data_IF_076880231167
#
_entry.id   IF_076880231167
#
_cell.length_a   1.000
_cell.length_b   1.000
_cell.length_c   1.000
_cell.angle_alpha   90.00
_cell.angle_beta   90.00
_cell.angle_gamma   90.00
#
_symmetry.space_group_name_H-M   'P 1'
#
loop_
_entity.id
_entity.type
_entity.pdbx_description
1 polymer ?
#
# COMPACT_ATOMS: atom_id res chain seq x y z
N UNK A 1 -7.65 -44.63 -24.28
CA UNK A 1 -7.40 -43.02 -24.06
C UNK A 1 -7.40 -42.34 -22.63
N UNK A 2 -8.80 -42.18 -21.68
CA UNK A 2 -9.22 -41.92 -20.86
C UNK A 2 -8.11 -41.83 -19.56
N UNK A 3 -8.45 -43.31 -19.93
CA UNK A 3 -7.01 -43.51 -18.71
C UNK A 3 -5.52 -43.43 -18.31
N UNK A 4 -4.85 -43.39 -19.91
CA UNK A 4 -3.93 -42.49 -20.21
C UNK A 4 -3.43 -40.57 -19.27
N UNK A 5 -4.87 -40.35 -19.81
CA UNK A 5 -5.00 -38.48 -19.50
C UNK A 5 -5.19 -38.81 -18.07
N UNK A 6 -5.77 -39.17 -17.24
CA UNK A 6 -6.16 -39.44 -15.74
C UNK A 6 -4.97 -39.65 -15.31
N UNK A 7 -4.28 -40.62 -15.66
CA UNK A 7 -2.52 -40.95 -15.28
C UNK A 7 -1.45 -40.21 -14.98
N UNK A 8 -1.44 -39.41 -16.18
CA UNK A 8 -0.90 -38.39 -16.63
C UNK A 8 -1.18 -36.69 -16.25
N UNK A 9 -2.94 -36.36 -15.91
CA UNK A 9 -3.82 -35.47 -14.91
C UNK A 9 -3.37 -35.97 -13.41
N UNK A 10 -3.04 -36.54 -12.89
CA UNK A 10 -2.43 -36.90 -11.59
C UNK A 10 -0.87 -36.56 -11.60
N UNK A 11 -0.01 -37.11 -12.91
CA UNK A 11 1.19 -36.51 -12.92
C UNK A 11 1.34 -34.55 -13.18
N UNK A 12 2.40 -34.56 -13.70
CA UNK A 12 2.98 -32.77 -14.08
C UNK A 12 1.80 -32.19 -14.73
N UNK A 13 1.04 -32.67 -15.67
CA UNK A 13 -0.41 -31.83 -16.00
C UNK A 13 -1.14 -31.38 -14.55
N UNK A 14 -1.56 -31.94 -13.66
CA UNK A 14 -2.03 -31.43 -12.71
C UNK A 14 -1.79 -30.35 -11.66
N UNK A 15 -0.09 -30.20 -12.20
CA UNK A 15 0.35 -28.65 -11.41
C UNK A 15 -0.09 -27.86 -11.88
N UNK A 16 0.07 -27.93 -13.41
CA UNK A 16 -0.26 -26.81 -13.98
C UNK A 16 -1.71 -26.19 -13.76
N UNK A 17 -2.29 -26.61 -13.68
CA UNK A 17 -3.88 -26.47 -13.25
C UNK A 17 -4.21 -25.89 -12.27
N UNK A 18 -3.56 -26.19 -11.15
CA UNK A 18 -3.17 -26.00 -9.50
C UNK A 18 -2.79 -25.18 -9.57
N UNK A 19 -1.76 -24.50 -10.46
CA UNK A 19 -0.87 -22.90 -10.62
C UNK A 19 -2.09 -22.38 -11.46
N UNK A 20 -2.61 -22.39 -12.77
CA UNK A 20 -3.62 -21.95 -13.36
C UNK A 20 -4.69 -21.07 -12.19
N UNK A 21 -5.14 -22.22 -11.39
CA UNK A 21 -6.53 -22.01 -10.51
C UNK A 21 -6.06 -20.97 -9.23
N UNK A 22 -4.78 -20.91 -9.07
CA UNK A 22 -4.07 -19.86 -7.56
C UNK A 22 -3.79 -18.72 -8.50
N UNK A 23 -3.29 -18.87 -9.73
CA UNK A 23 -3.42 -17.33 -10.55
C UNK A 23 -4.29 -16.96 -11.42
N UNK A 24 -5.57 -17.52 -11.40
CA UNK A 24 -7.09 -16.82 -11.42
C UNK A 24 -7.19 -16.48 -10.28
N UNK A 25 -7.07 -16.94 -8.82
CA UNK A 25 -7.37 -16.12 -7.65
C UNK A 25 -6.37 -14.72 -7.04
N UNK A 26 -5.16 -14.78 -7.93
CA UNK A 26 -4.28 -13.68 -7.74
C UNK A 26 -4.70 -12.59 -8.64
N UNK A 27 -5.47 -12.97 -9.65
CA UNK A 27 -5.94 -11.90 -10.67
C UNK A 27 -7.08 -11.60 -9.80
N UNK A 28 -8.34 -11.81 -9.47
CA UNK A 28 -9.22 -11.50 -8.42
C UNK A 28 -9.34 -11.05 -7.39
N UNK A 29 -8.05 -11.29 -6.48
CA UNK A 29 -8.39 -10.55 -5.28
C UNK A 29 -7.02 -9.08 -5.55
N UNK A 30 -5.85 -9.07 -7.14
CA UNK A 30 -5.69 -7.46 -7.40
C UNK A 30 -6.83 -7.14 -8.04
N UNK A 31 -7.69 -7.12 -8.71
CA UNK A 31 -8.88 -6.88 -8.90
C UNK A 31 -9.61 -6.19 -7.87
N UNK A 32 -9.95 -6.69 -7.04
CA UNK A 32 -10.54 -6.68 -5.95
C UNK A 32 -10.14 -5.40 -4.87
N UNK A 33 -8.46 -5.64 -4.63
CA UNK A 33 -7.55 -4.61 -4.00
C UNK A 33 -7.37 -3.11 -5.08
N UNK A 34 -7.32 -3.37 -6.12
CA UNK A 34 -7.27 -2.42 -6.47
C UNK A 34 -8.39 -1.49 -6.34
N UNK A 35 -9.73 -2.08 -6.63
CA UNK A 35 -11.03 -1.22 -6.41
C UNK A 35 -11.21 -0.43 -4.83
N UNK A 36 -10.80 -1.34 -3.99
CA UNK A 36 -10.52 -1.18 -2.41
C UNK A 36 -9.46 0.10 -2.44
N UNK A 37 -8.91 0.06 -3.15
CA UNK A 37 -7.52 1.47 -3.16
C UNK A 37 -8.09 2.35 -3.91
N UNK A 38 -8.66 2.04 -5.14
CA UNK A 38 -8.98 3.09 -5.68
C UNK A 38 -10.60 3.99 -4.91
N UNK A 39 -11.40 3.61 -4.65
CA UNK A 39 -12.48 3.91 -3.47
C UNK A 39 -12.11 4.91 -2.32
N UNK A 40 -10.57 4.30 -2.29
CA UNK A 40 -10.17 5.46 -0.98
C UNK A 40 -9.80 6.73 -1.64
N UNK A 41 -9.31 6.60 -2.98
CA UNK A 41 -8.32 7.60 -3.69
C UNK A 41 -9.29 8.42 -4.68
N UNK A 42 -10.52 7.96 -5.18
CA UNK A 42 -11.95 8.71 -5.50
C UNK A 42 -13.32 7.98 -5.44
N UNK A 43 -13.80 8.36 -3.68
CA UNK A 43 -15.07 8.14 -3.57
C UNK A 43 -15.82 8.25 -4.73
N UNK A 44 -16.23 7.47 -5.91
CA UNK A 44 -17.13 7.47 -6.94
C UNK A 44 -18.52 7.18 -6.13
N UNK A 45 -19.11 8.06 -5.97
CA UNK A 45 -20.04 8.08 -4.98
C UNK A 45 -20.83 9.62 -5.53
N UNK A 46 -21.75 9.07 -6.69
CA UNK A 46 -22.15 10.53 -7.07
C UNK A 46 -23.26 10.95 -5.74
N UNK A 47 -23.44 12.11 -5.50
CA UNK A 47 -23.89 12.74 -4.07
C UNK A 47 -25.71 12.83 -4.70
N UNK A 48 -26.21 11.89 -4.72
CA UNK A 48 -27.79 11.85 -4.13
C UNK A 48 -28.26 12.00 -2.71
N UNK A 49 -27.81 13.29 -1.89
CA UNK A 49 -27.88 12.99 -0.58
C UNK A 49 -27.90 14.80 0.15
N UNK A 50 -27.43 15.47 -1.20
CA UNK A 50 -27.14 16.81 0.16
C UNK A 50 -25.76 17.05 1.17
N UNK A 51 -26.12 17.85 2.09
CA UNK A 51 -24.75 18.02 2.72
C UNK A 51 -24.04 17.12 4.30
N UNK A 52 -25.28 15.94 4.46
CA UNK A 52 -24.61 15.43 5.56
C UNK A 52 -23.68 14.30 4.83
N UNK A 53 -23.85 14.04 3.39
CA UNK A 53 -22.38 12.77 3.09
C UNK A 53 -21.45 13.90 2.59
N UNK A 54 -21.52 14.88 2.69
CA UNK A 54 -20.25 16.00 2.54
C UNK A 54 -18.98 16.00 4.34
N UNK A 55 -20.08 15.47 5.01
CA UNK A 55 -18.79 15.73 6.20
C UNK A 55 -18.60 14.33 6.15
N UNK A 56 -19.29 13.09 6.24
CA UNK A 56 -18.56 11.99 5.86
C UNK A 56 -17.16 12.17 5.47
N UNK A 57 -17.31 12.75 4.11
CA UNK A 57 -16.10 12.33 3.48
C UNK A 57 -15.11 13.44 3.61
N UNK A 58 -15.35 14.69 4.00
CA UNK A 58 -14.40 15.60 4.82
C UNK A 58 -13.62 14.94 5.92
N UNK A 59 -14.45 14.04 6.47
CA UNK A 59 -13.57 13.50 7.81
C UNK A 59 -12.83 12.22 7.36
N UNK A 60 -13.41 11.07 6.31
CA UNK A 60 -12.30 10.62 5.35
C UNK A 60 -11.11 10.97 4.50
N UNK A 61 -11.71 12.67 3.97
CA UNK A 61 -10.30 13.22 3.48
C UNK A 61 -9.32 13.76 4.22
N UNK A 62 -9.79 13.95 5.29
CA UNK A 62 -9.01 14.40 6.49
C UNK A 62 -8.10 13.30 7.21
N UNK A 63 -8.86 12.08 7.32
CA UNK A 63 -8.11 10.68 7.76
C UNK A 63 -6.74 10.87 6.82
N UNK A 64 -7.27 10.45 5.33
CA UNK A 64 -6.13 10.19 4.29
C UNK A 64 -4.86 11.39 4.40
N UNK A 65 -5.55 12.67 4.54
CA UNK A 65 -4.47 13.26 4.37
C UNK A 65 -3.51 13.69 5.77
N UNK A 66 -3.71 13.06 6.61
CA UNK A 66 -2.99 12.89 7.88
C UNK A 66 -1.92 12.02 7.80
N UNK A 67 -0.38 12.37 8.29
CA UNK A 67 0.52 11.19 8.19
C UNK A 67 0.19 9.53 8.47
N UNK A 68 -0.80 9.36 9.35
CA UNK A 68 -0.97 8.15 9.43
C UNK A 68 -1.85 7.55 8.60
N UNK A 69 -2.70 8.58 7.69
CA UNK A 69 -3.52 8.14 6.35
C UNK A 69 -2.41 7.91 5.49
N UNK A 70 -1.37 8.27 5.35
CA UNK A 70 -0.49 8.32 4.39
C UNK A 70 -0.20 6.83 4.01
N UNK A 71 0.68 6.48 5.31
CA UNK A 71 0.94 5.06 5.90
C UNK A 71 0.15 3.93 5.48
N UNK A 72 -1.29 3.77 5.98
CA UNK A 72 -2.14 3.05 5.57
C UNK A 72 -2.40 2.88 4.14
N UNK A 73 -2.31 4.36 3.16
CA UNK A 73 -2.43 4.28 2.13
C UNK A 73 -0.70 3.94 1.33
N UNK A 74 -0.47 4.19 1.71
CA UNK A 74 1.41 3.48 1.11
C UNK A 74 1.43 1.82 1.39
N UNK A 75 1.05 1.53 2.55
CA UNK A 75 0.84 0.12 2.56
C UNK A 75 -0.51 -0.57 1.56
N UNK A 76 -1.43 -0.23 1.26
CA UNK A 76 -2.24 -0.92 0.86
C UNK A 76 -1.83 -0.52 -1.04
N UNK A 77 -1.18 0.43 -1.42
CA UNK A 77 -0.50 0.15 -2.55
C UNK A 77 0.33 -0.47 -2.63
N UNK A 78 1.21 -0.80 -1.73
CA UNK A 78 2.40 -2.02 -1.81
C UNK A 78 1.41 -3.50 -2.13
N UNK A 79 0.97 -3.88 -1.09
CA UNK A 79 -0.10 -4.73 -1.02
C UNK A 79 -0.60 -5.12 -2.76
N UNK A 80 -1.30 -4.17 -3.34
CA UNK A 80 -2.05 -4.13 -4.63
C UNK A 80 -0.17 -4.23 -5.59
N UNK A 81 0.45 -3.41 -6.00
CA UNK A 81 1.91 -3.64 -6.21
C UNK A 81 2.63 -5.40 -5.96
N UNK A 82 2.38 -5.46 -5.23
CA UNK A 82 3.23 -7.26 -4.75
C UNK A 82 1.98 -8.12 -5.45
N UNK A 83 0.78 -7.90 -5.29
CA UNK A 83 -0.41 -8.61 -5.82
C UNK A 83 -0.20 -9.28 -7.16
N UNK A 84 -0.21 -7.78 -7.58
CA UNK A 84 0.28 -7.69 -9.54
C UNK A 84 1.68 -8.53 -9.96
N UNK A 85 2.55 -8.25 -8.89
CA UNK A 85 4.16 -8.43 -9.88
C UNK A 85 3.97 -9.84 -9.19
N UNK A 86 2.90 -10.56 -8.36
CA UNK A 86 2.97 -12.12 -8.31
C UNK A 86 2.46 -12.74 -8.81
N UNK A 87 1.43 -12.34 -9.76
CA UNK A 87 0.45 -12.78 -10.44
C UNK A 87 1.59 -12.66 -12.30
N UNK A 88 1.98 -11.17 -12.29
CA UNK A 88 3.14 -11.61 -13.41
C UNK A 88 3.79 -12.52 -13.25
N UNK A 89 4.59 -12.70 -12.47
CA UNK A 89 6.19 -13.87 -12.18
C UNK A 89 5.21 -15.31 -12.36
N UNK A 90 4.18 -15.46 -11.92
CA UNK A 90 3.37 -16.89 -11.84
C UNK A 90 3.00 -16.94 -13.48
N UNK A 91 2.49 -16.18 -14.03
CA UNK A 91 2.25 -15.98 -15.54
C UNK A 91 3.48 -16.49 -16.56
N UNK A 92 4.38 -15.49 -15.91
CA UNK A 92 6.17 -16.07 -16.73
C UNK A 92 6.50 -17.21 -16.86
N UNK A 93 6.20 -18.11 -15.47
CA UNK A 93 6.58 -19.63 -14.79
C UNK A 93 5.92 -21.00 -15.92
N UNK A 94 4.36 -20.15 -16.44
CA UNK A 94 3.89 -21.66 -17.04
C UNK A 94 4.69 -22.30 -18.64
N UNK A 95 4.96 -21.23 -19.47
CA UNK A 95 5.92 -21.87 -20.33
C UNK A 95 6.86 -22.87 -19.58
N UNK A 96 7.75 -22.17 -18.64
CA UNK A 96 9.15 -22.87 -18.33
C UNK A 96 8.34 -24.34 -17.16
N UNK A 97 7.20 -24.53 -16.54
CA UNK A 97 6.60 -25.87 -16.53
C UNK A 97 6.18 -26.53 -17.59
N UNK A 98 5.90 -25.87 -18.62
CA UNK A 98 5.70 -26.49 -19.95
C UNK A 98 6.78 -27.49 -20.79
N UNK A 99 7.47 -26.93 -20.16
CA UNK A 99 9.41 -27.01 -20.70
C UNK A 99 9.86 -28.34 -20.02
N UNK A 100 9.43 -28.35 -18.50
CA UNK A 100 9.99 -29.01 -17.50
C UNK A 100 8.84 -30.64 -17.78
N UNK A 101 7.90 -30.16 -17.96
CA UNK A 101 7.06 -31.59 -18.02
C UNK A 101 7.64 -32.19 -19.53
N UNK A 102 8.08 -31.62 -20.42
CA UNK A 102 8.75 -33.00 -21.69
C UNK A 102 10.00 -33.28 -20.81
N UNK A 103 11.00 -32.51 -20.43
CA UNK A 103 12.03 -33.34 -19.46
C UNK A 103 11.82 -34.71 -18.81
N UNK A 104 10.92 -34.35 -18.29
CA UNK A 104 10.40 -35.14 -16.95
C UNK A 104 10.00 -36.70 -17.73
N UNK A 105 9.20 -36.24 -18.60
CA UNK A 105 8.76 -37.29 -19.44
C UNK A 105 9.56 -38.50 -20.75
N UNK A 106 10.49 -37.53 -21.13
CA UNK A 106 11.96 -37.84 -22.06
C UNK A 106 13.06 -38.11 -21.06
N UNK A 107 13.28 -38.06 -19.85
CA UNK A 107 14.18 -38.70 -18.97
C UNK A 107 14.02 -40.38 -19.48
N UNK A 108 13.19 -40.74 -18.54
CA UNK A 108 12.71 -42.08 -18.61
C UNK A 108 12.67 -42.83 -20.24
N UNK A 109 11.88 -42.35 -21.08
CA UNK A 109 12.63 -42.84 -22.42
C UNK A 109 13.85 -43.28 -22.76
N UNK A 110 14.97 -42.58 -22.60
CA UNK A 110 15.99 -42.70 -22.48
C UNK A 110 16.86 -43.36 -21.35
N UNK A 111 16.63 -43.69 -20.49
CA UNK A 111 16.70 -44.31 -19.47
C UNK A 111 16.11 -45.90 -19.23
N UNK A 112 15.03 -46.57 -19.89
CA UNK A 112 14.64 -47.44 -19.90
C UNK A 112 14.12 -47.93 -21.71
N UNK A 113 15.00 -48.42 -22.39
CA UNK A 113 15.23 -48.95 -24.04
C UNK A 113 14.57 -50.73 -23.42
N UNK A 114 13.05 -50.46 -23.71
CA UNK A 114 12.51 -51.89 -23.24
C UNK A 114 11.52 -51.98 -23.90
N UNK A 115 10.43 -51.09 -24.21
CA UNK A 115 8.75 -51.12 -24.01
C UNK A 115 8.16 -50.10 -24.98
N UNK A 116 7.89 -50.68 -26.51
CA UNK A 116 7.14 -49.54 -27.05
C UNK A 116 5.99 -48.84 -26.73
N UNK A 117 5.43 -49.77 -25.98
CA UNK A 117 3.86 -48.96 -25.99
C UNK A 117 4.62 -47.94 -24.81
N UNK A 118 5.11 -48.29 -23.80
CA UNK A 118 4.98 -47.37 -22.16
C UNK A 118 5.53 -45.96 -23.05
N UNK A 119 6.64 -46.03 -24.02
CA UNK A 119 7.62 -44.72 -24.53
C UNK A 119 6.43 -43.65 -25.26
N UNK A 120 5.46 -44.23 -26.09
CA UNK A 120 4.11 -43.35 -26.79
C UNK A 120 3.47 -42.65 -25.73
N UNK A 121 3.00 -43.22 -24.84
CA UNK A 121 2.29 -42.82 -23.64
C UNK A 121 2.86 -41.40 -22.81
N UNK A 122 4.15 -41.61 -22.85
CA UNK A 122 4.97 -40.81 -22.24
C UNK A 122 5.19 -39.52 -23.12
N UNK A 123 5.65 -39.91 -24.65
CA UNK A 123 5.53 -38.30 -25.49
C UNK A 123 4.57 -37.97 -25.36
N UNK A 124 3.47 -38.71 -25.53
CA UNK A 124 2.09 -37.46 -25.69
C UNK A 124 2.36 -36.82 -24.37
N UNK A 125 2.24 -37.40 -23.15
CA UNK A 125 2.03 -36.34 -21.78
C UNK A 125 3.41 -35.28 -22.19
N UNK A 126 4.37 -35.36 -22.37
CA UNK A 126 5.24 -34.48 -23.10
C UNK A 126 4.50 -33.18 -23.12
N UNK A 127 4.05 -33.54 -24.54
CA UNK A 127 3.19 -33.00 -25.47
C UNK A 127 1.77 -32.10 -24.46
N UNK A 128 1.42 -32.93 -24.29
CA UNK A 128 0.27 -32.13 -23.42
C UNK A 128 0.37 -31.11 -22.48
N UNK A 129 1.32 -31.05 -21.69
CA UNK A 129 1.73 -30.45 -20.48
C UNK A 129 2.59 -29.43 -21.41
N UNK A 130 2.90 -29.22 -22.22
CA UNK A 130 3.61 -27.89 -23.02
C UNK A 130 2.60 -27.62 -23.43
N UNK A 131 1.73 -28.00 -24.43
CA UNK A 131 0.12 -27.24 -24.42
C UNK A 131 -0.52 -26.68 -23.72
N UNK A 132 -0.56 -27.29 -22.10
CA UNK A 132 -1.76 -26.36 -21.30
C UNK A 132 -0.76 -25.44 -20.67
N UNK A 133 0.46 -25.79 -20.85
CA UNK A 133 1.73 -24.74 -20.14
C UNK A 133 1.61 -22.90 -21.43
N UNK A 134 1.43 -23.57 -22.02
CA UNK A 134 1.54 -22.17 -23.50
C UNK A 134 0.06 -21.47 -23.73
N UNK A 135 -0.79 -22.26 -23.33
CA UNK A 135 -2.62 -22.19 -23.26
C UNK A 135 -2.52 -21.25 -22.35
N UNK A 136 -2.44 -21.68 -21.09
CA UNK A 136 -2.64 -20.62 -19.87
C UNK A 136 -1.73 -19.73 -19.66
N UNK A 137 -0.15 -19.36 -20.16
CA UNK A 137 0.12 -18.41 -20.35
C UNK A 137 -0.44 -17.34 -21.20
N UNK A 138 -0.73 -17.72 -22.74
CA UNK A 138 -0.88 -16.63 -23.64
C UNK A 138 -2.69 -15.89 -22.86
N UNK A 139 -3.55 -16.95 -22.22
CA UNK A 139 -4.58 -16.60 -21.33
C UNK A 139 -4.10 -15.51 -20.23
N UNK A 140 -3.14 -15.70 -19.26
CA UNK A 140 -3.17 -15.05 -18.60
C UNK A 140 -2.35 -13.92 -18.97
N UNK A 141 -1.57 -14.05 -20.04
CA UNK A 141 -0.88 -12.79 -20.49
C UNK A 141 -1.51 -11.55 -21.48
N UNK A 142 -2.67 -12.38 -21.88
CA UNK A 142 -3.59 -11.57 -22.27
C UNK A 142 -4.87 -11.03 -21.01
N UNK A 143 -4.95 -11.46 -20.13
CA UNK A 143 -5.27 -10.87 -18.44
C UNK A 143 -4.62 -9.97 -17.99
N UNK A 144 -3.61 -10.22 -18.40
CA UNK A 144 -2.16 -9.16 -17.63
C UNK A 144 -2.29 -7.60 -18.38
N UNK A 145 -2.54 -7.46 -19.67
CA UNK A 145 -2.27 -6.46 -20.39
C UNK A 145 -3.81 -5.44 -19.70
N UNK A 146 -4.90 -6.03 -19.52
CA UNK A 146 -5.88 -5.04 -19.26
C UNK A 146 -6.10 -5.13 -17.92
N UNK A 147 -5.29 -5.76 -16.56
CA UNK A 147 -4.59 -5.53 -15.60
C UNK A 147 -3.49 -4.65 -15.41
N UNK A 148 -2.81 -4.31 -16.36
CA UNK A 148 -1.53 -3.39 -16.39
C UNK A 148 -2.26 -2.41 -16.62
N UNK A 149 -3.20 -1.86 -17.17
CA UNK A 149 -3.71 -0.27 -17.51
C UNK A 149 -4.46 -0.13 -15.91
N UNK A 150 -5.24 -0.85 -15.44
CA UNK A 150 -5.48 -0.43 -14.03
C UNK A 150 -4.62 0.09 -13.45
N UNK A 151 -3.26 -0.72 -13.22
CA UNK A 151 -2.44 -0.61 -12.58
C UNK A 151 -2.03 0.58 -12.39
N UNK A 152 -1.44 1.06 -13.57
CA UNK A 152 -0.57 2.11 -14.28
C UNK A 152 -1.82 3.32 -14.04
N UNK A 153 -2.75 3.33 -14.21
CA UNK A 153 -4.28 3.95 -13.95
C UNK A 153 -3.87 4.45 -12.23
N UNK A 154 -3.97 3.66 -11.28
CA UNK A 154 -3.50 3.57 -10.17
C UNK A 154 -2.28 4.07 -9.48
N UNK A 155 -1.31 3.95 -9.87
CA UNK A 155 -0.34 4.55 -9.66
C UNK A 155 -0.09 5.87 -10.13
N UNK A 156 -0.82 6.37 -11.24
CA UNK A 156 -0.82 7.91 -11.63
C UNK A 156 -1.45 8.30 -10.87
N UNK A 157 -2.86 8.35 -10.00
CA UNK A 157 -3.42 8.43 -8.98
C UNK A 157 -2.19 8.49 -7.40
N UNK A 158 -2.22 7.63 -7.06
CA UNK A 158 -1.06 7.19 -6.31
C UNK A 158 -0.06 8.72 -5.70
N UNK A 159 0.44 8.62 -7.01
CA UNK A 159 1.50 9.53 -7.23
C UNK A 159 0.86 11.10 -7.02
N UNK A 160 0.20 11.48 -7.70
CA UNK A 160 -0.81 12.85 -7.77
C UNK A 160 -1.07 12.66 -6.01
N UNK A 161 -1.88 11.73 -5.14
CA UNK A 161 -1.95 11.51 -4.00
C UNK A 161 -0.91 12.25 -3.29
N UNK A 162 0.26 11.20 -3.42
CA UNK A 162 1.88 11.78 -2.63
C UNK A 162 1.93 13.59 -2.77
N UNK A 163 2.22 13.37 -4.32
CA UNK A 163 2.65 15.14 -4.13
C UNK A 163 1.93 15.85 -3.73
N UNK A 164 0.23 15.86 -3.48
CA UNK A 164 -0.94 16.61 -2.59
C UNK A 164 -0.37 16.73 -1.60
N UNK A 165 -0.53 15.36 -0.71
CA UNK A 165 -0.15 15.40 0.61
C UNK A 165 1.22 15.88 0.76
N UNK A 166 2.32 16.13 0.20
CA UNK A 166 3.36 16.69 0.72
C UNK A 166 2.89 18.22 0.90
N UNK A 167 2.38 18.78 -0.13
CA UNK A 167 2.39 20.34 -0.26
C UNK A 167 1.50 20.25 0.89
N UNK A 168 0.67 19.70 0.92
CA UNK A 168 -0.16 20.14 1.82
C UNK A 168 0.23 20.19 3.54
N UNK A 169 1.28 19.40 4.08
CA UNK A 169 1.83 19.20 5.02
C UNK A 169 2.70 20.14 5.21
N UNK A 170 3.55 20.30 4.00
CA UNK A 170 4.73 21.34 3.86
C UNK A 170 4.18 23.00 4.20
N UNK A 171 2.65 23.00 3.57
CA UNK A 171 1.91 24.45 4.05
C UNK A 171 1.67 24.77 5.31
N UNK A 172 1.38 23.74 5.91
CA UNK A 172 0.57 23.72 7.52
C UNK A 172 1.60 23.52 8.41
N UNK A 173 2.95 23.37 8.12
CA UNK A 173 4.62 23.40 9.24
C UNK A 173 4.82 24.93 8.74
N UNK A 174 4.52 25.65 7.76
CA UNK A 174 5.26 27.02 7.44
C UNK A 174 3.81 28.18 8.13
N UNK A 175 2.66 27.52 8.16
CA UNK A 175 1.73 28.47 9.22
C UNK A 175 2.27 28.50 10.40
N UNK A 176 2.74 27.04 11.26
CA UNK A 176 2.88 27.18 12.01
C UNK A 176 3.66 27.59 13.01
N UNK A 177 4.95 27.70 12.10
CA UNK A 177 6.12 28.23 12.31
C UNK A 177 5.59 29.54 12.25
N UNK A 178 5.29 30.32 11.57
CA UNK A 178 5.01 31.93 11.04
C UNK A 178 3.81 32.56 12.19
N UNK A 179 3.15 31.73 12.81
CA UNK A 179 2.00 31.93 14.33
C UNK A 179 2.99 31.65 15.52
N UNK A 180 4.39 31.07 15.55
CA UNK A 180 5.24 30.46 16.40
C UNK A 180 5.78 31.92 16.50
N UNK A 181 6.06 32.67 15.41
CA UNK A 181 7.28 33.41 15.30
C UNK A 181 6.64 34.89 15.83
N UNK A 182 5.34 35.33 15.15
CA UNK A 182 4.63 36.12 15.78
C UNK A 182 4.03 36.44 16.75
N UNK A 183 3.70 35.25 17.71
CA UNK A 183 3.79 35.17 19.03
C UNK A 183 4.71 35.28 19.99
N UNK A 184 5.87 34.95 19.28
CA UNK A 184 7.33 35.04 20.33
C UNK A 184 7.36 36.65 20.08
N UNK A 185 6.63 37.31 18.82
CA UNK A 185 7.20 38.21 19.07
C UNK A 185 6.19 39.48 19.94
N UNK A 186 5.09 39.33 19.69
CA UNK A 186 4.12 39.67 20.91
C UNK A 186 4.59 39.43 22.34
N UNK A 187 4.88 38.38 22.66
CA UNK A 187 5.64 38.20 23.82
C UNK A 187 6.69 39.25 24.60
N UNK A 188 7.81 39.50 23.29
CA UNK A 188 8.81 40.20 23.40
C UNK A 188 7.79 41.74 23.75
N UNK A 189 7.10 42.12 23.45
CA UNK A 189 6.38 43.57 23.06
C UNK A 189 5.53 43.98 24.38
N UNK A 190 5.02 42.88 25.23
CA UNK A 190 4.46 42.54 26.30
C UNK A 190 5.20 42.69 27.37
N UNK A 191 6.51 42.85 27.39
CA UNK A 191 7.76 42.88 28.53
C UNK A 191 8.13 44.15 28.56
N UNK A 192 8.27 44.91 27.31
CA UNK A 192 8.85 45.85 27.10
C UNK A 192 8.31 47.07 27.81
N UNK A 193 6.83 47.09 27.64
CA UNK A 193 5.80 48.40 28.20
C UNK A 193 5.27 47.84 29.68
N UNK A 194 6.04 46.95 30.31
CA UNK A 194 6.07 46.72 31.47
C UNK A 194 7.38 47.36 32.84
N UNK A 195 8.54 47.48 32.32
CA UNK A 195 9.71 47.99 32.96
C UNK A 195 10.02 49.69 32.43
N UNK A 196 8.67 49.99 32.01
CA UNK A 196 8.88 51.95 32.13
C UNK A 196 7.80 52.52 33.15
N UNK A 197 7.26 51.73 33.65
CA UNK A 197 6.56 52.50 34.99
C UNK A 197 6.63 51.70 36.61
N UNK A 198 8.25 52.00 37.14
CA UNK A 198 8.20 52.22 38.37
C UNK A 198 9.60 52.99 38.49
N UNK A 199 9.67 54.08 38.19
CA UNK A 199 10.78 55.10 39.34
C UNK A 199 9.56 56.42 39.50
N UNK A 200 9.50 56.06 41.56
CA UNK A 200 9.08 57.07 41.96
C UNK A 200 10.20 57.26 43.25
N UNK A 201 11.05 58.47 44.03
CA UNK A 201 11.78 58.23 45.03
C UNK A 201 11.43 58.50 46.33
N UNK A 202 11.31 57.24 47.41
CA UNK A 202 10.98 57.27 48.58
C UNK A 202 11.84 58.65 49.39
N UNK A 203 11.48 59.21 49.92
CA UNK A 203 11.86 60.45 50.94
C UNK A 203 12.15 60.11 51.73
N UNK A 204 13.25 60.56 52.77
CA UNK A 204 13.48 60.37 53.74
C UNK A 204 12.57 61.25 54.81
N UNK A 205 13.05 60.59 56.24
CA UNK A 205 12.51 60.93 57.73
C UNK A 205 12.10 59.84 58.69
N UNK A 206 13.49 59.62 59.58
CA UNK A 206 13.75 60.59 60.57
C UNK A 206 13.05 60.04 61.77
N UNK A 207 13.04 59.04 62.80
CA UNK A 207 13.21 58.71 64.09
C UNK A 207 12.12 59.78 64.88
N UNK A 208 11.54 58.43 66.14
CA UNK A 208 10.93 58.96 67.34
C UNK A 208 10.16 57.70 67.92
N UNK A 209 10.50 57.30 68.97
CA UNK A 209 10.95 57.30 70.10
C UNK A 209 10.68 55.82 71.00
N UNK A 210 11.15 55.37 71.81
CA UNK A 210 10.77 54.26 72.93
C UNK A 210 9.86 55.03 74.09
N UNK A 211 9.80 54.07 74.84
CA UNK A 211 9.49 54.06 76.28
C UNK A 211 9.57 52.24 76.31
N UNK A 212 10.83 52.15 77.09
CA UNK A 212 10.76 51.29 78.75
C UNK A 212 9.18 49.96 79.08
N UNK A 213 9.01 48.67 78.94
CA UNK A 213 9.24 48.08 80.27
C UNK A 213 9.79 47.26 80.66
N UNK A 214 9.93 47.59 82.12
CA UNK A 214 10.68 46.42 82.80
C UNK A 214 10.11 44.74 82.58
N UNK A 215 11.65 43.94 83.88
CA UNK A 215 10.96 42.81 84.63
C UNK A 215 10.92 41.43 84.05
N UNK A 216 11.81 40.54 84.28
CA UNK A 216 11.70 39.07 84.97
C UNK A 216 10.91 38.08 84.68
N UNK A 217 11.17 36.99 84.10
CA UNK A 217 12.46 35.81 84.80
C UNK A 217 12.24 34.89 83.50
#
# INVERSE_FOLDING_TARGET
MFEVFWKNFIGFDFLIFVLAIFNVFLVLRTKRLIKNVLAVLQPQGYLPGGKQNSEKLSEHFELYLSPEGEQIMQEKYRRTNFSYTMFENITSIFPLMGLLGTVVSLLPIVAEVGSMDSTTGLFFAALTSTFWGIVFAIIFKAINGILQAEIEYLDSLATLYFERNSVFLGQKENQNLSLAIENSHKTEHENIDQDFIEEKPLKEKIIDEEPFEEDLI
#
